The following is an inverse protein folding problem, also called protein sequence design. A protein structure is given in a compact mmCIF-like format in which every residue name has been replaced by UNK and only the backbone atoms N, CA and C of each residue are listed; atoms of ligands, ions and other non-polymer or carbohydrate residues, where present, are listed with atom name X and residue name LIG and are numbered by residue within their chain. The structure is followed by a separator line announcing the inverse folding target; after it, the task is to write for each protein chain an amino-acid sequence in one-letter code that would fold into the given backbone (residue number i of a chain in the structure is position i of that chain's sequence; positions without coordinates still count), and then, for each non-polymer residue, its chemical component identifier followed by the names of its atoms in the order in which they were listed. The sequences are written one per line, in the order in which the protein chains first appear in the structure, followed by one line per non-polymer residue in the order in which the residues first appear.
data_IF_826886866570
#
_entry.id   IF_826886866570
#
_cell.length_a   1.000
_cell.length_b   1.000
_cell.length_c   1.000
_cell.angle_alpha   90.00
_cell.angle_beta   90.00
_cell.angle_gamma   90.00
#
_symmetry.space_group_name_H-M   'P 1'
#
loop_
_entity.id
_entity.type
_entity.pdbx_description
1 polymer ?
#
# COMPACT_ATOMS: atom_id res chain seq x y z
N UNK A 1 -1.13 7.15 -14.37
CA UNK A 1 -0.13 5.92 -13.25
C UNK A 1 -0.92 5.96 -11.72
N UNK A 2 -1.51 5.13 -10.98
CA UNK A 2 -1.47 5.41 -9.27
C UNK A 2 -0.45 4.59 -8.88
N UNK A 3 -0.17 5.68 -8.04
CA UNK A 3 1.09 5.72 -6.82
C UNK A 3 0.28 5.05 -5.66
N UNK A 4 1.09 4.28 -5.52
CA UNK A 4 0.80 3.70 -3.79
C UNK A 4 2.15 4.28 -3.15
N UNK A 5 1.59 4.33 -2.15
CA UNK A 5 2.88 4.64 -1.05
C UNK A 5 3.43 3.72 -1.12
N UNK A 6 5.18 3.59 -0.62
CA UNK A 6 5.07 1.98 0.02
C UNK A 6 4.85 1.43 1.64
N UNK A 7 5.09 2.74 2.10
CA UNK A 7 5.02 3.06 4.21
C UNK A 7 3.50 2.65 4.37
N UNK A 8 2.47 3.78 4.08
CA UNK A 8 1.66 3.39 4.75
C UNK A 8 0.44 2.63 3.67
N UNK A 9 0.80 2.08 2.36
CA UNK A 9 -0.42 1.62 1.50
C UNK A 9 -1.19 2.57 0.78
N UNK A 10 -1.65 4.02 1.32
CA UNK A 10 -2.21 4.94 0.65
C UNK A 10 -1.62 4.80 -1.03
N UNK A 11 -3.37 4.24 -1.80
CA UNK A 11 -3.33 4.99 -2.99
C UNK A 11 -3.91 6.32 -3.51
N UNK A 12 -2.64 6.91 -4.33
CA UNK A 12 -3.27 8.35 -5.03
C UNK A 12 -3.94 8.40 -6.11
N UNK A 13 -4.91 9.15 -6.74
CA UNK A 13 -5.49 9.21 -7.60
C UNK A 13 -4.99 9.42 -9.16
N UNK A 14 -5.04 9.32 -10.29
CA UNK A 14 -4.33 9.20 -11.30
C UNK A 14 -4.33 11.20 -11.34
N UNK A 15 -3.63 12.30 -10.96
CA UNK A 15 -3.18 13.16 -11.26
C UNK A 15 -2.03 13.08 -12.31
N UNK A 16 -1.38 13.39 -13.64
CA UNK A 16 -0.63 13.40 -14.37
C UNK A 16 1.15 13.09 -13.77
N UNK A 17 1.03 14.17 -12.66
CA UNK A 17 1.82 13.55 -11.23
C UNK A 17 1.40 12.83 -9.99
N UNK A 18 2.45 11.56 -9.35
CA UNK A 18 2.68 11.43 -8.25
C UNK A 18 3.15 12.66 -7.16
N UNK A 19 2.57 12.58 -5.97
CA UNK A 19 2.74 13.66 -4.82
C UNK A 19 4.16 13.76 -5.23
N UNK A 20 5.22 14.89 -4.59
CA UNK A 20 6.16 14.57 -4.22
C UNK A 20 6.66 14.18 -2.90
N UNK A 21 5.71 14.25 -2.17
CA UNK A 21 5.60 13.75 -1.18
C UNK A 21 4.20 12.72 -0.19
N UNK A 22 4.25 11.91 0.61
CA UNK A 22 3.14 11.46 1.02
C UNK A 22 2.59 12.43 2.12
N UNK A 23 1.10 12.66 2.01
CA UNK A 23 0.60 13.72 3.50
C UNK A 23 0.46 12.68 4.36
N UNK A 24 0.05 11.92 4.39
CA UNK A 24 -0.31 10.83 5.34
C UNK A 24 1.07 10.35 5.76
N UNK A 25 2.24 10.23 5.18
CA UNK A 25 3.50 9.95 5.89
C UNK A 25 4.06 11.22 6.64
N UNK A 26 4.30 12.16 5.94
CA UNK A 26 4.30 13.50 6.88
C UNK A 26 3.42 14.05 7.67
N UNK A 27 2.23 13.09 7.95
CA UNK A 27 1.51 13.95 9.38
C UNK A 27 2.14 12.93 10.34
N UNK A 28 2.07 13.83 11.57
CA UNK A 28 3.07 13.73 12.67
C UNK A 28 2.15 12.55 13.53
N UNK A 29 1.30 11.86 12.95
CA UNK A 29 0.64 10.48 13.94
C UNK A 29 1.07 9.53 12.63
N UNK A 30 1.74 9.73 11.81
CA UNK A 30 2.82 8.15 10.78
C UNK A 30 4.53 8.80 10.74
N UNK A 31 5.22 8.33 9.74
CA UNK A 31 6.01 8.37 9.78
C UNK A 31 6.67 8.08 8.20
N UNK A 32 8.01 8.76 7.86
CA UNK A 32 8.42 8.84 6.59
C UNK A 32 9.30 7.63 6.70
N UNK A 33 9.21 6.80 6.12
CA UNK A 33 9.84 5.68 6.11
C UNK A 33 11.88 5.96 6.20
N UNK A 34 12.53 4.77 6.70
CA UNK A 34 14.22 5.11 6.83
C UNK A 34 14.85 5.13 5.76
N UNK A 35 14.54 4.83 4.42
CA UNK A 35 14.95 4.88 3.03
C UNK A 35 14.30 5.70 2.63
N UNK A 36 13.32 6.84 2.97
CA UNK A 36 12.60 7.88 2.44
C UNK A 36 11.32 7.47 1.78
N UNK A 37 10.63 8.45 0.73
CA UNK A 37 9.75 8.16 0.45
C UNK A 37 9.92 6.98 -0.95
N UNK A 38 9.33 5.84 -0.81
CA UNK A 38 9.37 4.90 -1.86
C UNK A 38 7.86 4.57 -2.22
N UNK A 39 7.67 4.71 -3.79
CA UNK A 39 6.20 4.15 -4.27
C UNK A 39 6.22 3.04 -5.39
N UNK A 40 5.18 2.69 -5.40
CA UNK A 40 4.30 1.26 -5.97
C UNK A 40 3.72 1.20 -7.16
N UNK A 41 3.81 0.29 -7.76
CA UNK A 41 1.80 0.53 -8.60
C UNK A 41 1.27 -0.88 -8.07
N UNK A 42 -0.10 -1.20 -8.14
CA UNK A 42 -0.31 -2.36 -8.00
C UNK A 42 -0.05 -3.09 -8.92
N UNK A 43 0.31 -2.86 -10.04
CA UNK A 43 0.71 -3.86 -11.02
C UNK A 43 2.28 -4.79 -10.26
N UNK A 44 2.91 -3.83 -10.23
CA UNK A 44 4.19 -3.93 -9.11
C UNK A 44 3.81 -5.05 -8.30
N UNK A 45 2.95 -4.48 -7.29
CA UNK A 45 2.15 -5.17 -6.23
C UNK A 45 1.62 -6.94 -6.57
N UNK A 46 0.99 -6.59 -7.67
CA UNK A 46 0.52 -7.95 -7.80
C UNK A 46 1.46 -9.01 -8.35
N UNK A 47 2.37 -8.45 -9.04
CA UNK A 47 3.83 -9.19 -9.15
C UNK A 47 4.61 -9.86 -7.93
N UNK A 48 4.69 -9.63 -7.37
CA UNK A 48 5.00 -10.16 -6.10
C UNK A 48 4.56 -10.83 -4.75
N UNK A 49 3.41 -10.17 -4.96
CA UNK A 49 2.14 -10.78 -3.66
C UNK A 49 1.09 -10.82 -4.33
N UNK A 50 -0.01 -12.07 -3.24
CA UNK A 50 -1.43 -12.15 -3.23
C UNK A 50 -1.90 -11.77 -2.06
N UNK A 51 -3.34 -11.62 -3.11
CA UNK A 51 -4.47 -11.84 -1.66
C UNK A 51 -4.64 -13.41 -1.40
N UNK A 52 -4.99 -13.41 0.00
CA UNK A 52 -5.54 -15.22 0.45
C UNK A 52 -6.64 -14.59 1.43
N UNK A 53 -8.01 -15.55 0.87
CA UNK A 53 -9.11 -15.39 1.77
C UNK A 53 -8.62 -16.66 2.95
N UNK A 54 -9.04 -16.64 4.30
CA UNK A 54 -9.22 -17.76 4.94
C UNK A 54 -9.81 -17.77 6.00
N UNK A 55 -10.77 -18.35 6.59
CA UNK A 55 -11.75 -18.89 7.24
C UNK A 55 -10.99 -18.72 8.64
N UNK A 56 -11.09 -17.24 9.82
CA UNK A 56 -10.56 -17.21 10.81
C UNK A 56 -11.23 -18.01 12.06
N UNK A 57 -12.90 -18.16 12.09
CA UNK A 57 -13.30 -18.50 12.94
C UNK A 57 -14.86 -18.77 12.33
N UNK A 58 -15.53 -19.78 12.21
CA UNK A 58 -16.69 -19.90 11.71
C UNK A 58 -17.76 -19.07 11.31
N UNK A 59 -18.13 -18.97 10.06
CA UNK A 59 -18.27 -17.62 9.69
C UNK A 59 -17.86 -16.40 9.95
N UNK A 60 -16.43 -16.29 9.85
CA UNK A 60 -15.59 -15.03 9.95
C UNK A 60 -14.70 -15.50 8.85
N UNK A 61 -14.86 -15.07 7.77
CA UNK A 61 -13.53 -14.46 6.28
C UNK A 61 -12.48 -13.66 6.80
N UNK A 62 -11.53 -13.89 7.00
CA UNK A 62 -10.54 -12.81 6.89
C UNK A 62 -9.75 -12.85 5.81
N UNK A 63 -9.34 -11.39 4.94
CA UNK A 63 -8.73 -10.90 4.03
C UNK A 63 -6.96 -10.57 4.24
N UNK A 64 -6.09 -11.11 4.00
CA UNK A 64 -4.65 -10.73 3.90
C UNK A 64 -4.04 -10.70 2.85
N UNK A 65 -3.23 -9.87 2.54
CA UNK A 65 -2.39 -9.35 1.13
C UNK A 65 -0.91 -10.07 2.17
N UNK A 66 0.02 -11.22 1.10
CA UNK A 66 1.21 -11.76 1.62
C UNK A 66 1.50 -11.90 0.65
N UNK A 67 3.24 -11.82 0.91
CA UNK A 67 4.02 -12.18 -0.71
C UNK A 67 3.86 -13.67 -1.18
N UNK A 68 4.39 -13.71 -2.60
CA UNK A 68 4.12 -14.88 -3.26
C UNK A 68 5.42 -15.95 -2.78
#
# INVERSE_FOLDING_TARGET
MHAICITCGTQFTDNATRPAACPICQDERQYVNWNGQQWTTLADLQASHRNVLREVEPGMTGIATEPG
#
